data_IF_913841368689
#
_entry.id   IF_913841368689
#
_cell.length_a   1.000
_cell.length_b   1.000
_cell.length_c   1.000
_cell.angle_alpha   90.00
_cell.angle_beta   90.00
_cell.angle_gamma   90.00
#
_symmetry.space_group_name_H-M   'P 1'
#
loop_
_entity.id
_entity.type
_entity.pdbx_description
1 polymer ?
#
# COMPACT_ATOMS: atom_id res chain seq x y z
N UNK A 1 -25.39 -22.77 10.74
CA UNK A 1 -25.27 -21.97 11.62
C UNK A 1 -23.49 -21.06 11.30
N UNK A 2 -23.58 -20.02 11.33
CA UNK A 2 -22.23 -19.07 11.26
C UNK A 2 -21.70 -19.47 12.67
N UNK A 3 -20.54 -19.76 12.90
CA UNK A 3 -19.24 -20.07 13.23
C UNK A 3 -18.73 -18.57 13.13
N UNK A 4 -19.42 -17.71 13.70
CA UNK A 4 -18.47 -16.46 13.37
C UNK A 4 -18.23 -15.85 14.41
N UNK A 5 -16.48 -16.33 14.76
CA UNK A 5 -15.75 -16.08 15.65
C UNK A 5 -14.85 -15.07 15.76
N UNK A 6 -15.73 -14.08 16.44
CA UNK A 6 -15.02 -12.32 16.17
C UNK A 6 -13.26 -12.45 16.33
N UNK A 7 -12.95 -13.21 17.91
CA UNK A 7 -11.48 -12.96 18.11
C UNK A 7 -10.90 -13.44 17.25
N UNK A 8 -10.90 -14.57 16.50
CA UNK A 8 -10.20 -15.13 15.36
C UNK A 8 -10.15 -14.51 13.96
N UNK A 9 -11.35 -13.90 13.71
CA UNK A 9 -11.94 -12.80 12.70
C UNK A 9 -10.98 -11.26 12.86
N UNK A 10 -11.06 -10.78 13.72
CA UNK A 10 -10.57 -9.71 14.31
C UNK A 10 -8.61 -9.34 13.52
N UNK A 11 -8.04 -10.18 14.09
CA UNK A 11 -6.38 -10.35 13.30
C UNK A 11 -6.58 -10.26 12.28
N UNK A 12 -7.25 -11.46 11.70
CA UNK A 12 -7.34 -11.65 9.90
C UNK A 12 -7.76 -10.74 9.18
N UNK A 13 -8.53 -10.09 9.74
CA UNK A 13 -8.82 -8.38 9.25
C UNK A 13 -7.90 -7.53 9.41
N UNK A 14 -6.76 -7.38 10.37
CA UNK A 14 -5.74 -6.52 10.12
C UNK A 14 -5.05 -6.60 9.52
N UNK A 15 -4.63 -7.87 9.47
CA UNK A 15 -3.40 -8.78 8.88
C UNK A 15 -4.06 -8.32 7.41
N UNK A 16 -4.96 -8.63 7.12
CA UNK A 16 -5.48 -7.86 5.62
C UNK A 16 -5.26 -6.58 5.19
N UNK A 17 -5.74 -5.77 5.88
CA UNK A 17 -6.10 -4.44 5.80
C UNK A 17 -4.43 -3.91 6.15
N UNK A 18 -3.38 -4.26 6.94
CA UNK A 18 -2.49 -3.49 6.79
C UNK A 18 -0.94 -3.24 5.35
N UNK A 19 -1.46 -3.92 4.39
CA UNK A 19 -1.39 -3.63 2.88
C UNK A 19 -2.00 -2.51 2.20
N UNK A 20 -3.15 -2.44 2.84
CA UNK A 20 -4.07 -0.66 2.45
C UNK A 20 -3.48 0.03 3.07
N UNK A 21 -3.54 -0.59 4.34
CA UNK A 21 -3.10 0.95 5.36
C UNK A 21 -1.61 1.62 4.59
N UNK A 22 -0.43 0.68 3.90
CA UNK A 22 0.29 1.24 3.51
C UNK A 22 0.59 1.90 2.31
N UNK A 23 -0.52 1.22 1.26
CA UNK A 23 -1.08 1.59 -0.31
C UNK A 23 -1.97 3.12 0.20
N UNK A 24 -2.67 2.95 0.79
CA UNK A 24 -3.54 4.00 0.96
C UNK A 24 -2.43 5.57 2.01
N UNK A 25 -1.84 5.45 2.56
CA UNK A 25 -0.84 6.06 3.31
C UNK A 25 0.05 6.92 2.37
N UNK A 26 0.45 6.04 1.30
CA UNK A 26 1.33 6.34 0.16
C UNK A 26 0.83 7.00 -0.59
N UNK A 27 -0.44 6.71 -0.66
CA UNK A 27 -0.71 7.41 -2.50
C UNK A 27 -1.89 8.73 -1.43
N UNK A 28 -2.19 8.79 -0.33
CA UNK A 28 -2.42 10.16 0.68
C UNK A 28 -1.58 11.55 0.32
N UNK A 29 -0.05 10.99 0.81
CA UNK A 29 0.99 11.89 0.72
C UNK A 29 0.96 12.15 -0.67
N UNK A 30 0.74 11.47 -2.04
CA UNK A 30 1.39 11.91 -2.99
C UNK A 30 -0.35 12.57 -3.79
N UNK A 31 -1.23 12.19 -3.40
CA UNK A 31 -2.76 12.89 -4.03
C UNK A 31 -2.54 14.30 -3.15
N UNK A 32 -1.85 14.82 -2.33
CA UNK A 32 -2.30 15.91 -1.44
C UNK A 32 -0.99 16.88 -2.09
N UNK A 33 -0.14 16.48 -3.00
CA UNK A 33 0.53 17.18 -3.53
C UNK A 33 0.13 17.56 -5.13
N UNK A 34 -1.06 17.05 -5.03
CA UNK A 34 -1.89 17.13 -6.69
C UNK A 34 -1.50 16.41 -7.69
N UNK A 35 -0.66 15.08 -7.41
CA UNK A 35 -0.47 14.17 -8.72
C UNK A 35 -1.49 13.21 -7.91
N UNK A 36 -2.20 12.82 -8.89
CA UNK A 36 -3.23 11.54 -9.04
C UNK A 36 -2.40 10.36 -9.52
N UNK A 37 -2.11 9.18 -8.77
CA UNK A 37 -1.29 8.33 -8.88
C UNK A 37 -2.07 7.12 -8.98
N UNK A 38 -2.90 6.24 -9.73
CA UNK A 38 -3.50 5.14 -10.19
C UNK A 38 -1.83 4.02 -10.45
N UNK A 39 -1.24 4.13 -10.41
CA UNK A 39 -0.03 3.34 -10.55
C UNK A 39 0.18 2.51 -9.37
N UNK A 40 -0.42 2.71 -8.11
CA UNK A 40 0.06 1.91 -6.67
C UNK A 40 -0.54 0.73 -6.98
N UNK A 41 -1.12 -0.15 -7.56
CA UNK A 41 -0.81 -1.74 -7.70
C UNK A 41 -0.17 -2.03 -8.04
N UNK A 42 0.48 -1.58 -9.28
CA UNK A 42 1.66 -1.76 -9.94
C UNK A 42 3.18 -1.65 -8.99
N UNK A 43 3.02 0.16 -8.06
CA UNK A 43 4.57 0.38 -7.61
C UNK A 43 4.42 -0.57 -6.00
N UNK A 44 2.96 -1.22 -5.82
CA UNK A 44 3.28 -1.91 -4.66
C UNK A 44 3.63 -3.31 -4.83
N UNK A 45 3.04 -3.91 -5.97
CA UNK A 45 3.76 -5.26 -6.60
C UNK A 45 5.36 -5.24 -7.23
N UNK A 46 5.34 -4.14 -7.43
CA UNK A 46 7.20 -4.28 -7.74
C UNK A 46 8.04 -4.11 -6.34
N UNK A 47 7.32 -3.13 -5.19
CA UNK A 47 8.13 -3.55 -4.31
C UNK A 47 8.18 -4.75 -3.43
N UNK A 48 6.82 -5.45 -3.59
CA UNK A 48 6.99 -6.99 -3.25
C UNK A 48 8.14 -7.87 -3.97
N UNK A 49 7.86 -7.80 -4.85
CA UNK A 49 8.79 -8.28 -5.92
C UNK A 49 10.62 -8.12 -5.83
N UNK A 50 10.75 -6.73 -5.40
CA UNK A 50 11.79 -6.13 -5.48
C UNK A 50 12.38 -6.76 -3.91
N UNK A 51 11.36 -6.72 -2.85
CA UNK A 51 12.05 -7.69 -1.56
C UNK A 51 12.11 -8.99 -1.63
N UNK A 52 11.51 -9.80 -1.90
CA UNK A 52 11.37 -10.79 -2.46
C UNK A 52 12.69 -11.47 -3.47
N UNK A 53 13.51 -10.69 -4.54
CA UNK A 53 14.60 -10.70 -5.45
C UNK A 53 15.70 -10.42 -3.94
N UNK A 54 16.03 -9.38 -3.41
CA UNK A 54 16.52 -9.14 -2.30
C UNK A 54 17.12 -10.56 -1.08
N UNK A 55 15.74 -10.76 -0.45
CA UNK A 55 15.59 -12.21 0.19
C UNK A 55 15.84 -13.35 -0.45
N UNK A 56 15.77 -13.97 -1.98
CA UNK A 56 15.99 -15.12 -2.27
C UNK A 56 17.27 -14.86 -2.68
N UNK A 57 18.38 -14.39 -3.20
CA UNK A 57 19.69 -14.27 -3.17
C UNK A 57 20.37 -14.00 -1.70
N UNK A 58 19.81 -13.50 -0.78
CA UNK A 58 20.24 -13.46 0.58
C UNK A 58 20.38 -14.88 0.74
N UNK A 59 19.05 -15.90 0.95
CA UNK A 59 18.64 -17.10 1.58
C UNK A 59 19.90 -17.98 0.55
N UNK A 60 20.09 -17.77 -0.17
CA UNK A 60 21.20 -18.88 -1.28
C UNK A 60 22.57 -18.52 -0.56
N UNK A 61 23.34 -17.30 -0.52
CA UNK A 61 24.26 -16.68 0.10
C UNK A 61 24.33 -17.10 1.55
N UNK A 62 23.23 -16.98 2.17
CA UNK A 62 23.68 -17.35 3.98
C UNK A 62 23.33 -18.74 4.23
N UNK A 63 23.81 -19.81 2.97
CA UNK A 63 23.39 -21.05 3.06
C UNK A 63 22.79 -21.91 4.03
N UNK A 64 21.76 -21.21 5.19
CA UNK A 64 20.57 -21.57 6.29
C UNK A 64 20.90 -21.21 7.53
N UNK A 65 22.17 -20.26 7.37
CA UNK A 65 22.28 -19.67 8.62
C UNK A 65 22.09 -18.15 8.31
N UNK A 66 21.22 -17.54 8.42
CA UNK A 66 20.47 -16.43 8.30
C UNK A 66 20.65 -15.30 9.61
N UNK A 67 21.83 -14.15 9.15
CA UNK A 67 21.42 -13.07 10.18
C UNK A 67 20.09 -12.32 10.60
N UNK A 68 19.30 -12.88 11.80
CA UNK A 68 18.46 -11.86 12.01
C UNK A 68 17.79 -10.72 11.05
N UNK A 69 18.83 -9.84 11.33
CA UNK A 69 18.86 -8.10 11.43
C UNK A 69 19.19 -7.92 9.72
N UNK A 70 20.08 -8.80 8.55
CA UNK A 70 20.19 -8.78 7.78
C UNK A 70 18.98 -9.40 6.73
N UNK A 71 18.48 -10.62 7.08
CA UNK A 71 17.36 -10.84 6.72
C UNK A 71 15.87 -9.83 6.84
N UNK A 72 15.86 -9.30 7.88
CA UNK A 72 14.96 -7.90 8.25
C UNK A 72 15.39 -6.65 6.77
N UNK A 73 16.07 -6.26 6.86
CA UNK A 73 17.13 -5.03 6.61
C UNK A 73 17.03 -4.95 4.97
N UNK A 74 17.61 -6.43 4.19
CA UNK A 74 17.85 -6.55 2.62
C UNK A 74 16.53 -6.63 1.92
N UNK A 75 15.06 -6.92 2.28
CA UNK A 75 14.20 -7.44 2.04
C UNK A 75 13.66 -5.68 1.61
N UNK A 76 13.73 -4.71 3.07
CA UNK A 76 12.70 -3.54 3.20
C UNK A 76 13.90 -2.45 1.94
N UNK A 77 15.07 -2.54 2.18
CA UNK A 77 15.88 -2.06 1.29
C UNK A 77 15.64 -2.08 -0.34
N UNK A 78 15.39 -3.37 -0.36
CA UNK A 78 15.19 -3.66 -1.82
C UNK A 78 13.56 -3.06 -2.39
N UNK A 79 12.83 -3.34 -1.58
CA UNK A 79 11.41 -3.06 -1.56
C UNK A 79 11.22 -1.55 -1.42
N UNK A 80 12.47 -0.90 -0.62
CA UNK A 80 11.97 0.67 -0.79
C UNK A 80 12.82 1.04 -2.13
N UNK A 81 13.96 0.66 -2.41
CA UNK A 81 14.35 0.93 -4.12
C UNK A 81 13.30 0.61 -5.28
N UNK A 82 13.21 -0.49 -4.91
CA UNK A 82 11.97 -0.89 -6.26
C UNK A 82 11.15 0.09 -6.26
N UNK A 83 9.90 0.54 -5.28
CA UNK A 83 9.39 1.49 -5.63
C UNK A 83 9.23 2.74 -5.46
N UNK A 84 10.83 3.27 -5.14
CA UNK A 84 11.29 4.47 -5.49
C UNK A 84 11.44 4.54 -7.29
N UNK A 85 12.38 3.34 -7.65
CA UNK A 85 12.47 3.61 -8.56
C UNK A 85 11.07 4.10 -9.70
N UNK A 86 9.94 3.08 -9.22
CA UNK A 86 8.71 3.07 -9.74
C UNK A 86 8.28 4.34 -9.92
N UNK A 87 8.46 5.36 -8.24
CA UNK A 87 8.04 6.36 -8.21
C UNK A 87 8.43 7.75 -9.05
N UNK A 88 9.85 7.46 -9.25
CA UNK A 88 10.92 8.41 -10.28
C UNK A 88 10.53 8.57 -11.54
N UNK A 89 10.01 7.18 -11.67
CA UNK A 89 9.45 7.12 -13.37
C UNK A 89 8.13 7.87 -13.43
N UNK A 90 7.35 7.63 -12.42
CA UNK A 90 5.91 7.65 -12.81
C UNK A 90 5.89 9.91 -12.39
N UNK A 91 7.03 10.43 -11.95
CA UNK A 91 7.29 11.43 -11.26
C UNK A 91 8.06 12.27 -12.75
N UNK A 92 9.13 11.85 -13.41
CA UNK A 92 9.40 11.68 -14.59
C UNK A 92 8.20 11.97 -15.59
N UNK A 93 7.96 10.97 -16.23
CA UNK A 93 6.42 11.35 -17.31
C UNK A 93 5.42 12.14 -16.92
N UNK A 94 4.51 12.31 -15.57
CA UNK A 94 3.83 13.07 -15.28
C UNK A 94 4.29 14.59 -14.59
N UNK A 95 5.38 14.68 -13.61
CA UNK A 95 5.93 16.07 -13.48
C UNK A 95 6.55 16.60 -14.51
N UNK A 96 7.32 16.02 -15.27
CA UNK A 96 8.44 16.71 -16.43
C UNK A 96 8.06 16.68 -17.13
N UNK A 97 7.56 15.95 -17.98
CA UNK A 97 7.28 15.50 -19.32
C UNK A 97 5.99 15.72 -19.28
N UNK A 98 4.84 16.43 -17.70
CA UNK A 98 3.61 16.58 -18.26
C UNK A 98 2.51 16.07 -18.73
N UNK A 99 2.93 14.44 -19.01
CA UNK A 99 1.94 13.36 -19.22
C UNK A 99 0.81 13.39 -18.56
N UNK A 100 -0.44 12.58 -19.20
CA UNK A 100 -1.95 12.53 -18.85
C UNK A 100 -1.64 11.64 -17.42
N UNK A 101 -1.64 12.14 -16.56
CA UNK A 101 -1.83 11.42 -14.89
C UNK A 101 -2.59 10.13 -15.24
N UNK A 102 -4.55 9.82 -15.81
CA UNK A 102 -4.44 8.85 -15.17
C UNK A 102 -3.96 8.29 -15.97
N UNK A 103 -3.56 8.28 -17.74
CA UNK A 103 -3.00 7.46 -18.44
C UNK A 103 -1.67 6.57 -17.80
N UNK A 104 -0.79 7.46 -17.49
CA UNK A 104 0.23 7.28 -17.22
C UNK A 104 0.21 6.12 -15.69
N UNK A 105 -0.73 6.58 -14.70
CA UNK A 105 -0.83 5.56 -13.69
C UNK A 105 -1.69 4.08 -14.08
N UNK A 106 -2.52 4.15 -15.16
CA UNK A 106 -3.03 2.78 -15.37
C UNK A 106 -1.84 1.55 -15.70
N UNK A 107 -0.86 2.86 -16.95
CA UNK A 107 0.28 1.83 -17.85
C UNK A 107 0.95 1.36 -16.91
N UNK A 108 1.79 2.57 -15.50
CA UNK A 108 2.39 2.06 -14.99
C UNK A 108 1.52 0.93 -13.70
N UNK A 109 0.39 1.04 -13.28
CA UNK A 109 -0.06 -0.32 -12.78
C UNK A 109 0.24 -1.80 -13.46
N UNK A 110 -0.04 -1.83 -14.86
CA UNK A 110 -0.36 -2.96 -15.66
C UNK A 110 1.76 -3.19 -15.69
N UNK A 111 2.70 -2.37 -15.98
CA UNK A 111 4.10 -2.14 -16.60
C UNK A 111 4.57 -2.78 -14.88
N UNK A 112 4.38 -2.27 -14.06
CA UNK A 112 4.80 -2.79 -12.93
C UNK A 112 4.24 -4.11 -12.08
N UNK A 113 3.21 -4.85 -12.76
CA UNK A 113 2.69 -6.17 -12.84
C UNK A 113 3.40 -6.82 -13.92
N UNK A 114 3.75 -6.54 -14.64
CA UNK A 114 4.41 -7.39 -15.61
C UNK A 114 6.16 -7.31 -15.32
N UNK A 115 6.40 -6.03 -14.83
CA UNK A 115 7.57 -6.56 -14.11
C UNK A 115 8.41 -7.32 -13.01
N UNK A 116 6.75 -7.16 -12.00
CA UNK A 116 6.99 -8.37 -11.28
C UNK A 116 6.72 -10.07 -11.73
N UNK A 117 5.87 -9.84 -12.45
CA UNK A 117 5.67 -11.30 -12.89
C UNK A 117 6.64 -11.76 -13.58
N UNK A 118 7.48 -10.75 -14.66
CA UNK A 118 8.90 -11.48 -15.08
C UNK A 118 9.79 -11.65 -14.53
N UNK A 119 9.80 -10.79 -12.85
CA UNK A 119 10.82 -11.47 -12.06
C UNK A 119 10.66 -12.34 -11.29
N UNK A 120 9.57 -12.64 -11.24
CA UNK A 120 8.46 -13.57 -10.09
C UNK A 120 9.18 -14.96 -11.37
N UNK A 121 8.78 -14.79 -12.08
CA UNK A 121 8.78 -15.93 -13.16
C UNK A 121 10.16 -16.47 -13.41
N UNK A 122 11.11 -15.54 -13.58
CA UNK A 122 12.39 -16.05 -13.30
C UNK A 122 13.36 -16.41 -12.20
N UNK A 123 12.89 -15.67 -11.16
CA UNK A 123 13.29 -16.83 -9.77
C UNK A 123 12.74 -18.33 -9.81
N UNK A 124 11.59 -18.12 -10.18
CA UNK A 124 10.70 -19.35 -10.06
C UNK A 124 11.56 -20.69 -11.13
N UNK A 125 12.01 -20.19 -11.98
CA UNK A 125 13.00 -20.83 -13.19
C UNK A 125 13.98 -21.23 -12.10
N UNK A 126 14.68 -20.78 -11.65
CA UNK A 126 15.97 -20.88 -10.74
C UNK A 126 15.55 -21.87 -9.59
N UNK A 127 14.61 -21.78 -9.31
CA UNK A 127 14.38 -22.61 -7.87
C UNK A 127 14.04 -24.43 -8.29
N UNK A 128 14.03 -24.32 -9.65
CA UNK A 128 13.70 -25.83 -10.64
C UNK A 128 12.38 -26.21 -9.75
N UNK A 129 11.49 -25.51 -9.19
CA UNK A 129 10.24 -26.30 -8.18
C UNK A 129 9.14 -26.51 -8.87
N UNK A 130 8.63 -27.96 -8.93
CA UNK A 130 7.56 -28.31 -10.09
C UNK A 130 6.09 -27.19 -8.97
N UNK A 131 6.27 -26.62 -8.32
CA UNK A 131 5.29 -25.60 -8.04
C UNK A 131 5.89 -24.11 -8.41
N UNK A 132 4.75 -23.49 -9.29
CA UNK A 132 5.25 -22.14 -9.93
C UNK A 132 5.17 -20.81 -8.61
N UNK A 133 6.07 -20.77 -7.72
CA UNK A 133 5.92 -20.33 -6.45
C UNK A 133 7.27 -20.11 -5.82
N UNK A 134 7.65 -19.02 -5.39
CA UNK A 134 8.99 -18.63 -4.50
C UNK A 134 8.61 -18.81 -3.35
N UNK A 135 8.94 -19.85 -2.00
CA UNK A 135 8.95 -20.08 -0.62
C UNK A 135 10.21 -19.22 0.14
N UNK A 136 10.28 -18.52 0.73
CA UNK A 136 11.25 -17.61 1.94
C UNK A 136 10.67 -17.42 2.87
N UNK A 137 10.21 -19.07 3.70
CA UNK A 137 9.78 -19.48 5.18
C UNK A 137 11.10 -18.74 5.85
N UNK A 138 11.81 -18.97 5.95
CA UNK A 138 13.02 -18.72 6.96
C UNK A 138 12.88 -17.40 7.23
N UNK A 139 12.77 -16.61 5.89
CA UNK A 139 13.02 -14.92 6.62
C UNK A 139 11.83 -14.12 6.66
N UNK A 140 11.25 -15.23 6.30
CA UNK A 140 9.31 -14.66 6.62
C UNK A 140 9.15 -14.76 8.31
N UNK A 141 9.68 -15.80 8.70
CA UNK A 141 9.59 -15.99 10.52
C UNK A 141 10.62 -14.82 10.64
N UNK A 142 11.45 -14.11 10.35
CA UNK A 142 11.85 -12.91 11.00
C UNK A 142 10.86 -11.40 11.01
N UNK A 143 10.13 -12.04 10.05
CA UNK A 143 9.11 -10.62 9.48
C UNK A 143 7.37 -10.99 10.78
N UNK A 144 7.30 -12.12 10.83
CA UNK A 144 5.97 -12.33 11.74
C UNK A 144 6.13 -12.76 13.19
N UNK A 145 8.21 -12.58 13.99
CA UNK A 145 8.35 -12.66 15.13
C UNK A 145 7.34 -11.59 16.34
N UNK A 146 6.45 -12.04 17.03
CA UNK A 146 5.29 -11.32 17.87
C UNK A 146 5.87 -10.25 18.88
N UNK A 147 5.48 -9.15 19.45
CA UNK A 147 5.90 -8.91 20.65
C UNK A 147 5.76 -9.52 21.54
N UNK A 148 6.91 -9.27 22.45
CA UNK A 148 7.25 -9.96 23.51
C UNK A 148 5.46 -9.92 24.73
N UNK A 149 5.51 -10.39 25.23
CA UNK A 149 4.22 -11.11 26.08
C UNK A 149 2.80 -11.04 25.00
N UNK A 150 2.72 -11.52 23.98
CA UNK A 150 1.85 -11.62 22.92
C UNK A 150 0.88 -13.49 23.69
N UNK A 151 1.67 -14.03 23.64
CA UNK A 151 1.18 -15.56 24.49
C UNK A 151 0.72 -15.59 25.77
N UNK A 152 1.62 -13.85 26.80
CA UNK A 152 0.71 -14.62 28.33
C UNK A 152 -0.33 -13.74 28.41
N UNK A 153 -0.50 -12.63 27.43
CA UNK A 153 -1.93 -11.64 27.49
C UNK A 153 -2.95 -11.97 27.22
N UNK A 154 -3.54 -13.09 27.23
CA UNK A 154 -4.83 -13.74 26.65
C UNK A 154 -5.72 -13.27 24.92
N UNK A 155 -6.55 -12.82 25.42
CA UNK A 155 -7.17 -12.22 24.12
C UNK A 155 -6.68 -11.21 23.89
N UNK A 156 -6.38 -10.13 24.83
CA UNK A 156 -5.56 -8.82 24.74
C UNK A 156 -4.13 -8.75 23.37
N UNK A 157 -3.29 -10.30 23.90
CA UNK A 157 -2.12 -10.50 23.42
C UNK A 157 -2.56 -10.62 21.88
N UNK A 158 -3.55 -11.62 21.60
CA UNK A 158 -4.11 -12.03 20.38
C UNK A 158 -4.69 -10.94 19.77
N UNK A 159 -5.05 -9.92 20.18
CA UNK A 159 -6.09 -9.05 19.28
C UNK A 159 -4.64 -7.26 18.78
N UNK A 160 -3.85 -7.17 19.72
CA UNK A 160 -2.87 -6.29 19.56
C UNK A 160 -1.63 -6.52 19.86
N UNK A 161 -0.79 -7.81 19.91
CA UNK A 161 0.63 -7.71 20.16
C UNK A 161 1.01 -9.24 19.22
N UNK A 162 -0.36 -10.11 18.37
CA UNK A 162 0.15 -11.22 17.92
C UNK A 162 0.96 -10.66 16.46
N UNK A 163 0.81 -9.44 15.65
CA UNK A 163 1.22 -9.23 14.32
C UNK A 163 2.40 -8.87 14.68
N UNK A 164 3.11 -9.15 12.99
CA UNK A 164 4.75 -8.58 12.88
C UNK A 164 4.91 -7.16 12.76
N UNK A 165 6.37 -7.19 13.09
CA UNK A 165 6.76 -5.66 13.14
C UNK A 165 5.82 -4.61 12.36
N UNK A 166 5.87 -5.10 11.13
CA UNK A 166 5.68 -3.97 10.03
C UNK A 166 4.19 -3.52 10.31
N UNK A 167 3.56 -4.34 10.73
CA UNK A 167 2.06 -4.00 10.73
C UNK A 167 2.06 -2.93 11.94
N UNK A 168 2.66 -2.86 13.21
CA UNK A 168 3.34 -1.65 13.80
C UNK A 168 3.55 -0.30 13.01
N UNK A 169 4.89 -0.70 12.09
CA UNK A 169 5.42 0.52 11.82
C UNK A 169 4.10 0.87 10.08
N UNK A 170 3.46 0.29 9.64
CA UNK A 170 2.47 0.67 8.83
C UNK A 170 1.52 2.19 9.95
N UNK A 171 1.11 1.66 11.10
CA UNK A 171 0.57 2.27 11.61
C UNK A 171 1.14 3.74 12.29
N UNK A 172 2.59 3.24 12.77
CA UNK A 172 3.50 4.67 12.98
C UNK A 172 3.54 5.61 11.72
N UNK A 173 3.72 4.94 10.72
CA UNK A 173 4.00 5.94 9.61
C UNK A 173 2.52 6.67 9.16
N UNK A 174 1.08 5.77 8.98
CA UNK A 174 0.38 6.34 8.99
C UNK A 174 -0.03 7.68 9.88
N UNK A 175 0.44 7.19 11.54
CA UNK A 175 0.04 8.58 12.47
C UNK A 175 1.18 9.79 11.78
N UNK A 176 2.68 9.14 11.39
CA UNK A 176 3.31 10.10 11.22
C UNK A 176 3.11 10.80 9.96
N UNK A 177 2.58 10.59 9.15
CA UNK A 177 1.87 11.09 7.37
C UNK A 177 0.77 12.17 8.20
N UNK A 178 0.04 11.73 9.00
CA UNK A 178 -1.22 12.74 9.54
C UNK A 178 -0.51 14.14 9.80
N UNK A 179 0.24 13.77 11.14
CA UNK A 179 1.11 14.62 12.21
C UNK A 179 1.71 16.06 10.99
N UNK A 180 2.31 15.15 10.35
CA UNK A 180 3.76 16.00 9.17
C UNK A 180 2.61 16.47 8.23
N UNK A 181 1.67 16.19 7.17
CA UNK A 181 0.09 17.35 7.00
C UNK A 181 0.32 18.10 7.66
N UNK A 182 -0.67 17.86 9.09
CA UNK A 182 -0.85 18.91 9.47
C UNK A 182 -0.50 20.34 10.75
N UNK A 183 0.88 19.48 10.82
CA UNK A 183 1.50 20.09 11.77
C UNK A 183 2.77 20.35 11.42
N UNK A 184 3.71 20.53 10.13
CA UNK A 184 4.63 21.03 9.57
C UNK A 184 4.77 21.99 8.96
N UNK A 185 5.47 22.80 8.68
CA UNK A 185 5.56 23.66 7.29
C UNK A 185 5.75 22.97 6.36
N UNK A 186 6.50 21.93 5.56
CA UNK A 186 6.33 21.05 4.90
C UNK A 186 5.37 20.80 4.36
N UNK A 187 4.56 19.81 5.73
CA UNK A 187 3.39 19.54 4.42
C UNK A 187 2.28 20.80 4.67
N UNK A 188 2.36 22.04 5.41
CA UNK A 188 1.20 22.69 5.15
C UNK A 188 1.80 23.35 3.28
N UNK A 189 2.92 22.76 2.90
CA UNK A 189 3.22 23.72 1.70
C UNK A 189 2.59 22.17 0.71
N UNK A 190 3.33 21.16 1.10
CA UNK A 190 2.51 20.17 0.30
C UNK A 190 1.01 20.15 -0.06
N UNK A 191 0.31 21.10 0.99
CA UNK A 191 -0.84 20.83 0.64
C UNK A 191 -1.07 21.96 -0.13
N UNK A 192 -0.61 23.01 0.45
CA UNK A 192 -0.53 24.41 -0.94
C UNK A 192 0.04 23.95 -2.38
N UNK A 193 0.76 23.05 -2.20
CA UNK A 193 0.67 22.91 -4.13
C UNK A 193 -0.20 21.97 -4.68
N UNK A 194 -0.61 21.35 -3.39
CA UNK A 194 -2.10 20.34 -4.27
C UNK A 194 -3.46 21.10 -4.44
N UNK A 195 -3.42 22.01 -3.34
CA UNK A 195 -4.88 23.05 -3.59
C UNK A 195 -4.51 24.08 -5.10
N UNK A 196 -3.45 24.86 -4.88
CA UNK A 196 -3.28 25.86 -6.06
C UNK A 196 -1.34 25.87 -6.80
N UNK A 197 -1.24 24.87 -7.53
CA UNK A 197 0.23 24.84 -7.87
C UNK A 197 0.89 26.34 -8.56
N UNK A 198 0.24 27.45 -8.94
CA UNK A 198 0.85 28.14 -9.34
C UNK A 198 0.21 29.31 -8.35
N UNK A 199 -0.36 29.28 -7.15
CA UNK A 199 -0.39 30.31 -6.20
C UNK A 199 0.75 29.74 -5.01
N UNK A 200 1.25 28.39 -5.24
CA UNK A 200 2.45 28.15 -4.56
C UNK A 200 3.11 28.48 -4.98
N UNK A 201 3.71 28.38 -6.28
CA UNK A 201 4.96 29.12 -6.78
C UNK A 201 4.68 30.59 -7.12
N UNK A 202 3.87 31.24 -7.07
CA UNK A 202 3.75 32.48 -6.89
C UNK A 202 4.62 33.08 -4.77
N UNK A 203 3.92 32.58 -4.51
CA UNK A 203 4.56 32.30 -3.00
C UNK A 203 6.21 31.83 -2.93
N UNK A 204 6.68 31.30 -3.65
CA UNK A 204 8.43 31.14 -3.48
C UNK A 204 8.18 29.22 -3.77
N UNK A 205 7.49 28.82 -3.35
CA UNK A 205 7.18 27.59 -2.78
C UNK A 205 7.84 26.23 -4.49
N UNK A 206 8.38 25.62 -3.99
CA UNK A 206 9.39 25.02 -5.80
C UNK A 206 8.36 23.25 -5.25
N UNK A 207 7.15 23.64 -6.69
CA UNK A 207 6.06 22.58 -7.15
C UNK A 207 6.77 21.13 -6.94
N UNK A 208 7.70 21.60 -8.11
CA UNK A 208 8.35 20.87 -8.37
C UNK A 208 9.05 19.51 -7.87
N UNK A 209 9.43 20.13 -6.71
CA UNK A 209 10.06 19.18 -5.96
C UNK A 209 9.14 19.39 -4.94
N UNK A 210 8.12 19.49 -4.85
CA UNK A 210 7.48 18.82 -3.14
C UNK A 210 6.57 18.08 -4.66
N UNK A 211 6.30 17.73 -5.13
CA UNK A 211 5.23 17.05 -6.31
C UNK A 211 6.57 15.48 -6.32
N UNK A 212 7.64 15.68 -6.87
CA UNK A 212 8.92 14.97 -6.60
C UNK A 212 8.68 14.02 -5.24
N UNK A 213 9.20 15.15 -4.44
CA UNK A 213 9.42 14.25 -3.09
C UNK A 213 8.18 13.09 -2.71
N UNK A 214 6.79 13.84 -2.36
CA UNK A 214 5.89 13.40 -1.81
C UNK A 214 5.31 12.12 -2.86
N UNK A 215 5.62 12.23 -4.03
CA UNK A 215 5.17 10.76 -4.65
C UNK A 215 6.48 9.61 -4.48
N UNK A 216 7.57 10.16 -4.68
CA UNK A 216 8.87 8.95 -3.99
C UNK A 216 8.68 8.17 -2.48
N UNK A 217 8.31 9.31 -1.52
CA UNK A 217 8.27 8.67 -0.75
C UNK A 217 7.14 8.15 -0.29
N UNK A 218 5.81 8.57 -0.52
CA UNK A 218 4.22 7.80 -1.01
C UNK A 218 4.34 6.60 -1.68
N UNK A 219 4.93 6.43 -2.81
CA UNK A 219 5.45 5.04 -3.52
C UNK A 219 6.39 4.36 -2.77
N UNK A 220 7.42 4.95 -1.70
CA UNK A 220 8.12 3.77 -0.89
C UNK A 220 7.72 3.05 -0.01
N UNK A 221 6.46 3.93 0.90
CA UNK A 221 5.42 3.42 1.57
C UNK A 221 4.37 2.65 1.13
N UNK A 222 3.69 3.02 -0.43
CA UNK A 222 3.34 1.96 -0.94
C UNK A 222 3.99 0.63 -1.25
N UNK A 223 5.43 0.56 -1.51
CA UNK A 223 5.97 -0.61 -1.68
C UNK A 223 5.90 -1.89 -1.06
N UNK A 224 5.83 -0.80 0.71
CA UNK A 224 6.30 -1.79 1.95
C UNK A 224 5.28 -2.55 2.11
N UNK A 225 3.70 -2.23 1.83
CA UNK A 225 2.54 -2.90 1.47
C UNK A 225 2.55 -4.41 0.77
N UNK A 226 3.59 -4.52 -0.40
CA UNK A 226 3.74 -5.44 -1.26
C UNK A 226 4.73 -6.22 -0.40
N UNK A 227 5.54 -5.81 0.02
CA UNK A 227 6.58 -6.68 1.14
C UNK A 227 5.99 -7.03 2.16
N UNK A 228 4.99 -6.72 2.78
CA UNK A 228 4.50 -7.10 4.38
C UNK A 228 3.29 -8.05 3.77
N UNK A 229 3.03 -7.69 2.93
CA UNK A 229 1.51 -8.83 1.90
C UNK A 229 2.72 -10.37 1.58
N UNK A 230 3.47 -9.93 0.96
CA UNK A 230 4.39 -11.68 1.27
C UNK A 230 5.18 -12.06 2.24
N UNK A 231 5.56 -11.33 3.09
CA UNK A 231 6.42 -11.80 4.07
C UNK A 231 5.84 -12.21 5.42
N UNK A 232 4.72 -11.34 5.66
CA UNK A 232 3.98 -11.18 7.05
C UNK A 232 2.38 -12.13 6.37
N UNK A 233 1.58 -12.04 5.66
CA UNK A 233 0.35 -12.52 5.11
C UNK A 233 0.20 -13.53 3.79
N UNK A 234 1.51 -13.79 3.42
CA UNK A 234 1.52 -14.67 2.68
C UNK A 234 2.28 -16.04 2.81
N UNK A 235 3.04 -15.41 4.07
CA UNK A 235 4.04 -17.07 4.60
C UNK A 235 5.23 -16.73 4.48
N UNK A 236 6.29 -15.44 3.59
CA UNK A 236 7.05 -15.51 2.71
C UNK A 236 6.97 -16.79 1.36
N UNK A 237 5.86 -16.57 0.61
CA UNK A 237 5.32 -17.59 -0.23
C UNK A 237 4.90 -16.07 -1.37
N UNK A 238 5.50 -16.28 -2.76
CA UNK A 238 5.56 -15.05 -3.79
C UNK A 238 5.00 -16.35 -4.85
N UNK A 239 3.77 -16.03 -5.42
CA UNK A 239 3.31 -16.72 -6.82
C UNK A 239 2.45 -15.21 -7.37
N UNK A 240 3.27 -15.51 -8.85
CA UNK A 240 2.25 -14.48 -9.87
C UNK A 240 0.92 -14.47 -9.96
N UNK A 241 0.73 -13.16 -9.53
CA UNK A 241 -0.75 -12.41 -9.35
C UNK A 241 -1.73 -12.57 -8.07
N UNK A 242 -0.95 -12.75 -7.15
CA UNK A 242 -1.62 -13.25 -5.98
C UNK A 242 -1.63 -12.16 -4.65
N UNK A 243 -0.75 -11.03 -5.20
CA UNK A 243 -1.76 -9.87 -4.89
C UNK A 243 -2.66 -9.42 -5.23
N UNK A 244 -3.52 -9.67 -6.73
CA UNK A 244 -4.90 -9.56 -6.33
C UNK A 244 -5.04 -8.08 -7.10
N UNK A 245 -6.35 -7.53 -6.43
CA UNK A 245 -6.77 -6.15 -6.51
C UNK A 245 -6.41 -5.57 -4.73
N UNK A 246 -5.76 -5.95 -4.28
CA UNK A 246 -5.26 -4.89 -2.48
C UNK A 246 -4.66 -3.67 -3.27
N UNK A 247 -3.93 -3.32 -4.44
CA UNK A 247 -3.50 -2.21 -4.67
C UNK A 247 -5.15 -1.02 -5.04
N UNK A 248 -5.84 -1.50 -5.98
CA UNK A 248 -6.76 -0.74 -6.10
C UNK A 248 -7.77 -1.09 -5.07
N UNK A 249 -8.15 -1.61 -4.05
CA UNK A 249 -8.73 -1.32 -2.76
C UNK A 249 -7.70 -0.23 -1.87
N UNK A 250 -6.95 -0.20 -2.16
CA UNK A 250 -5.93 1.29 -1.16
C UNK A 250 -6.37 2.17 -1.80
N UNK A 251 -6.40 2.23 -3.28
CA UNK A 251 -7.06 3.94 -3.90
C UNK A 251 -8.38 3.95 -3.34
N UNK A 252 -8.90 2.92 -3.34
CA UNK A 252 -10.65 3.29 -2.86
C UNK A 252 -10.75 3.50 -1.46
N UNK A 253 -10.00 2.92 -0.60
CA UNK A 253 -9.52 3.46 1.17
C UNK A 253 -9.44 5.09 1.11
N UNK A 254 -8.37 5.42 -0.19
CA UNK A 254 -7.96 6.90 -0.13
C UNK A 254 -9.04 7.88 -0.23
N UNK A 255 -10.15 7.50 -1.00
CA UNK A 255 -11.07 8.13 -0.58
C UNK A 255 -12.26 7.76 0.02
N UNK A 256 -12.21 7.13 0.43
CA UNK A 256 -13.36 6.65 1.76
C UNK A 256 -12.84 7.03 2.90
N UNK A 257 -11.42 7.23 3.00
CA UNK A 257 -10.78 8.01 4.05
C UNK A 257 -10.77 9.40 4.13
N UNK A 258 -11.65 10.38 3.07
CA UNK A 258 -11.14 11.57 2.78
C UNK A 258 -9.95 12.39 2.75
N UNK A 259 -8.88 11.65 2.47
CA UNK A 259 -7.63 11.78 2.56
C UNK A 259 -6.68 11.78 3.41
N UNK A 260 -7.39 11.17 4.93
CA UNK A 260 -7.14 11.48 5.98
C UNK A 260 -5.98 10.36 6.31
N UNK A 261 -4.63 10.24 6.74
CA UNK A 261 -4.01 9.00 6.97
C UNK A 261 -4.34 8.13 8.40
N UNK A 262 -5.10 9.36 9.28
CA UNK A 262 -4.73 8.78 11.06
C UNK A 262 -6.41 8.25 10.56
N UNK A 263 -7.54 8.32 9.71
CA UNK A 263 -8.83 7.49 9.87
C UNK A 263 -8.52 6.31 8.69
N UNK A 264 -7.28 6.29 7.79
CA UNK A 264 -7.28 4.96 7.11
C UNK A 264 -6.97 4.22 7.99
N UNK A 265 -6.28 4.12 9.35
CA UNK A 265 -6.36 3.30 10.12
C UNK A 265 -7.25 2.16 10.75
N UNK A 266 -7.99 2.85 10.63
CA UNK A 266 -9.52 2.01 11.26
C UNK A 266 -10.16 1.26 9.99
N UNK A 267 -10.17 2.33 9.13
CA UNK A 267 -10.83 1.91 7.20
C UNK A 267 -10.36 1.17 6.74
N UNK A 268 -8.90 0.66 6.96
CA UNK A 268 -8.23 -0.39 6.12
C UNK A 268 -8.44 -1.85 6.99
N UNK A 269 -8.81 -1.89 8.34
CA UNK A 269 -8.80 -2.89 9.00
C UNK A 269 -10.44 -3.51 8.68
N UNK A 270 -11.41 -2.15 8.67
CA UNK A 270 -12.64 -2.23 8.14
C UNK A 270 -12.82 -3.22 6.82
N UNK A 271 -12.27 -2.67 5.92
CA UNK A 271 -11.67 -3.02 4.34
C UNK A 271 -10.90 -4.60 4.54
N UNK A 272 -10.33 -5.00 4.90
CA UNK A 272 -9.81 -6.19 5.23
C UNK A 272 -10.40 -7.05 5.65
N UNK A 273 -11.64 -6.81 6.57
CA UNK A 273 -12.36 -7.42 7.14
C UNK A 273 -13.91 -7.45 6.38
N UNK A 274 -14.21 -6.67 5.43
CA UNK A 274 -14.45 -6.79 4.48
C UNK A 274 -14.25 -7.70 3.25
N UNK A 275 -12.97 -7.66 3.07
CA UNK A 275 -12.35 -8.62 1.78
C UNK A 275 -12.85 -10.04 1.94
N UNK A 276 -11.94 -10.27 3.66
CA UNK A 276 -11.99 -11.41 3.90
C UNK A 276 -13.53 -12.28 4.25
N UNK A 277 -14.57 -11.18 4.61
CA UNK A 277 -15.32 -12.23 4.63
C UNK A 277 -16.45 -13.12 3.71
N UNK A 278 -15.84 -13.37 2.42
CA UNK A 278 -16.49 -14.39 1.58
C UNK A 278 -15.40 -15.72 2.27
N UNK A 279 -14.39 -15.66 3.05
CA UNK A 279 -14.05 -16.63 3.51
C UNK A 279 -14.61 -17.32 4.72
N UNK A 280 -15.65 -16.70 5.28
CA UNK A 280 -16.71 -17.27 6.58
C UNK A 280 -17.82 -17.32 6.02
N UNK A 281 -17.77 -17.64 4.73
CA UNK A 281 -19.48 -17.82 4.10
C UNK A 281 -19.10 -19.10 3.83
N UNK A 282 -20.76 -19.79 4.35
CA UNK A 282 -20.57 -21.53 4.14
C UNK A 282 -20.16 -21.94 3.17
N UNK A 283 -19.28 -23.19 3.32
CA UNK A 283 -19.03 -24.06 1.94
C UNK A 283 -19.90 -24.34 1.12
N UNK A 284 -21.01 -24.16 0.85
CA UNK A 284 -22.31 -24.76 -0.15
C UNK A 284 -22.79 -23.69 -0.77
N UNK A 285 -22.02 -21.99 -0.38
CA UNK A 285 -22.18 -20.73 -0.99
C UNK A 285 -22.17 -20.81 -2.44
N UNK A 286 -23.00 -20.40 -3.75
CA UNK A 286 -22.96 -20.32 -4.81
C UNK A 286 -21.60 -19.14 -5.00
N UNK A 287 -21.09 -19.45 -6.40
CA UNK A 287 -19.83 -18.42 -6.63
C UNK A 287 -20.19 -17.08 -6.57
N UNK A 288 -21.39 -16.57 -7.69
CA UNK A 288 -21.96 -15.47 -7.58
C UNK A 288 -22.08 -14.89 -6.14
N UNK A 289 -22.47 -15.78 -5.33
CA UNK A 289 -22.97 -14.88 -3.93
C UNK A 289 -20.95 -14.15 -3.18
N UNK A 290 -20.06 -15.47 -3.35
CA UNK A 290 -18.49 -14.95 -2.88
C UNK A 290 -17.95 -14.04 -3.70
N UNK A 291 -18.65 -13.46 -4.82
CA UNK A 291 -18.31 -12.36 -5.65
C UNK A 291 -19.00 -11.18 -5.30
N UNK A 292 -20.16 -11.43 -4.85
CA UNK A 292 -20.65 -10.34 -4.51
C UNK A 292 -20.23 -9.56 -3.33
N UNK A 293 -19.57 -10.40 -2.14
CA UNK A 293 -18.84 -10.04 -1.27
C UNK A 293 -17.58 -9.58 -0.98
N UNK A 294 -16.87 -10.03 -2.33
CA UNK A 294 -15.98 -8.67 -2.76
C UNK A 294 -16.09 -7.51 -3.29
N UNK A 295 -17.36 -7.09 -3.83
CA UNK A 295 -17.56 -5.88 -4.34
C UNK A 295 -17.89 -5.62 -2.93
N UNK A 296 -17.86 -5.33 -1.40
CA UNK A 296 -18.71 -4.52 -0.15
C UNK A 296 -17.85 -3.71 -0.18
N UNK A 297 -16.29 -3.33 -0.22
CA UNK A 297 -15.64 -2.57 -0.53
C UNK A 297 -15.88 -1.34 -1.09
N UNK A 298 -15.86 -1.71 -2.32
CA UNK A 298 -16.53 -0.39 -3.40
C UNK A 298 -17.45 -0.12 -3.40
N UNK A 299 -18.77 -0.81 -3.39
CA UNK A 299 -20.11 -0.22 -2.72
C UNK A 299 -20.06 0.51 -1.59
N UNK A 300 -19.09 0.46 -0.71
CA UNK A 300 -19.15 0.94 0.57
C UNK A 300 -18.73 2.28 0.10
N UNK A 301 -17.08 2.59 -0.64
CA UNK A 301 -16.65 3.63 -1.22
C UNK A 301 -17.86 4.46 -2.29
N UNK A 302 -18.50 4.33 -2.80
CA UNK A 302 -19.12 4.54 -3.85
C UNK A 302 -20.23 5.35 -3.02
N UNK A 303 -20.92 4.88 -1.77
CA UNK A 303 -21.64 5.20 -0.47
C UNK A 303 -21.62 6.77 0.00
N UNK A 304 -20.30 6.59 0.24
CA UNK A 304 -19.50 7.35 0.77
C UNK A 304 -19.21 8.74 0.06
N UNK A 305 -18.54 8.43 -0.99
CA UNK A 305 -18.22 9.37 -2.35
C UNK A 305 -19.71 10.20 -2.45
N UNK A 306 -20.60 9.44 -2.68
CA UNK A 306 -21.81 10.23 -2.91
C UNK A 306 -22.73 10.69 -1.30
N UNK A 307 -22.41 10.38 -0.33
CA UNK A 307 -22.74 11.27 0.44
C UNK A 307 -21.64 12.51 0.94
N UNK A 308 -20.38 12.38 0.82
CA UNK A 308 -18.87 13.16 0.56
C UNK A 308 -19.44 13.94 -0.44
N UNK A 309 -20.60 13.99 -1.46
CA UNK A 309 -20.27 14.93 -2.96
C UNK A 309 -21.58 15.68 -2.31
N UNK A 310 -22.85 15.32 -1.88
CA UNK A 310 -23.99 15.94 -1.41
C UNK A 310 -23.59 16.69 -0.19
N UNK A 311 -22.77 16.36 0.75
CA UNK A 311 -22.06 17.04 1.69
C UNK A 311 -21.60 18.75 1.36
N UNK A 312 -20.77 18.88 0.34
CA UNK A 312 -20.10 19.73 -0.46
C UNK A 312 -19.12 20.99 0.19
N UNK A 313 -18.73 19.86 1.90
CA UNK A 313 -17.45 20.61 2.33
C UNK A 313 -16.70 20.90 1.70
N UNK A 314 -15.81 21.78 1.91
CA UNK A 314 -14.50 22.01 0.84
C UNK A 314 -13.36 21.04 1.47
N UNK A 315 -13.27 20.87 2.88
CA UNK A 315 -12.36 20.10 4.01
C UNK A 315 -12.30 18.66 3.06
N UNK A 316 -13.76 18.31 2.71
CA UNK A 316 -14.32 16.36 2.58
C UNK A 316 -13.83 16.24 0.91
N UNK A 317 -12.93 17.53 0.07
CA UNK A 317 -13.15 17.04 -0.82
C UNK A 317 -11.51 16.92 -1.37
N UNK A 318 -10.88 16.15 -2.69
CA UNK A 318 -9.94 16.33 -3.28
C UNK A 318 -9.42 17.37 -3.37
N UNK A 319 -7.85 17.17 -2.99
CA UNK A 319 -6.73 18.91 -3.59
C UNK A 319 -7.32 19.39 -5.26
N UNK A 320 -7.74 20.46 -4.86
CA UNK A 320 -8.15 20.98 -6.62
C UNK A 320 -7.49 21.81 -7.44
N UNK A 321 -6.27 20.70 -7.89
CA UNK A 321 -5.52 20.53 -8.35
C UNK A 321 -4.72 19.33 -8.74
N UNK A 322 -5.43 18.09 -8.12
CA UNK A 322 -5.42 16.76 -8.16
C UNK A 322 -5.75 16.66 -9.34
N UNK A 323 -4.85 15.71 -10.56
CA UNK A 323 -4.43 15.28 -12.13
C UNK A 323 -4.35 15.97 -12.55
N UNK A 324 -4.14 17.50 -11.98
CA UNK A 324 -4.17 18.60 -12.87
C UNK A 324 -2.24 18.99 -13.67
N UNK A 325 -2.02 19.35 -14.70
CA UNK A 325 -0.29 19.06 -14.94
C UNK A 325 -0.06 20.63 -14.50
N UNK A 326 0.96 21.16 -14.12
CA UNK A 326 1.03 22.61 -13.93
C UNK A 326 2.46 22.91 -14.93
N UNK A 327 1.99 24.36 -16.00
CA UNK A 327 3.00 24.87 -16.12
C UNK A 327 2.64 26.28 -15.78
N UNK A 328 4.36 26.86 -15.86
CA UNK A 328 4.74 27.98 -14.74
C UNK A 328 4.69 29.23 -15.70
N UNK A 329 4.30 28.98 -16.97
CA UNK A 329 4.34 29.70 -18.38
C UNK A 329 2.58 30.30 -18.28
N UNK A 330 1.63 29.11 -17.85
CA UNK A 330 -0.05 29.64 -17.75
C UNK A 330 -0.69 30.54 -16.96
N UNK A 331 0.61 31.47 -16.27
CA UNK A 331 0.24 32.17 -14.88
C UNK A 331 -0.62 33.64 -15.34
#
# INVERSE_FOLDING_TARGET
>A
MFDFDIVSFIPRAVMQGIPLLFGSTGEILTEKSGNLNLGIPGIMYVGGISGVIGSFFYEQAAGGQLNGFLAIMIPILCSLLGSLLMGLLYCFLTVTLRANQNVTGLAMTTFGVGVGNFFGGSLIKLTNSEVPSIALANTSLYFKTTLPGADSTGWFGELFLSYGFLAYVAIIIALGASYFLNHTRPGLHLRAVGESASTADAAGINVTKYKYLATCIGSMIAGLGGLYYVMDYANGVWSNNAFGDRGWLAIALVIFTIWRPNVSILASILFGGLYILNIYLPTGAQMAVKELYKMLPYVITLIVLIIVSLRKKREDQPPASLGLSYFREER
#
